data_IF_922047829024
#
_entry.id   IF_922047829024
#
_cell.length_a   1.000
_cell.length_b   1.000
_cell.length_c   1.000
_cell.angle_alpha   90.00
_cell.angle_beta   90.00
_cell.angle_gamma   90.00
#
_symmetry.space_group_name_H-M   'P 1'
#
loop_
_entity.id
_entity.type
_entity.pdbx_description
1 polymer ?
#
# COMPACT_ATOMS: atom_id res chain seq x y z
N UNK A 1 -16.73 17.81 -6.38
CA UNK A 1 -16.33 16.59 -7.49
C UNK A 1 -16.37 15.70 -6.74
N UNK A 2 -17.61 14.87 -7.43
CA UNK A 2 -17.54 13.61 -7.09
C UNK A 2 -16.69 12.23 -7.35
N UNK A 3 -15.94 12.42 -6.08
CA UNK A 3 -14.36 11.45 -6.85
C UNK A 3 -14.99 9.95 -7.72
N UNK A 4 -16.68 9.46 -7.65
CA UNK A 4 -16.97 8.58 -8.04
C UNK A 4 -17.99 8.73 -9.72
N UNK A 5 -17.81 10.03 -9.60
CA UNK A 5 -18.61 10.22 -11.04
C UNK A 5 -17.74 9.42 -11.92
N UNK A 6 -18.39 9.55 -13.67
CA UNK A 6 -17.50 8.67 -13.97
C UNK A 6 -16.62 9.13 -15.19
N UNK A 7 -16.66 10.88 -15.03
CA UNK A 7 -16.04 12.03 -15.94
C UNK A 7 -14.34 11.80 -14.91
N UNK A 8 -14.42 11.59 -13.43
CA UNK A 8 -13.34 11.70 -12.74
C UNK A 8 -12.49 10.20 -12.96
N UNK A 9 -13.46 8.79 -12.93
CA UNK A 9 -12.74 7.96 -13.15
C UNK A 9 -12.19 7.81 -14.70
N UNK A 10 -13.09 8.53 -15.56
CA UNK A 10 -12.51 8.20 -16.83
C UNK A 10 -11.18 9.22 -17.33
N UNK A 11 -11.36 10.08 -16.24
CA UNK A 11 -10.11 11.10 -16.62
C UNK A 11 -8.28 10.57 -16.09
N UNK A 12 -7.38 10.76 -16.79
CA UNK A 12 -6.00 10.45 -16.68
C UNK A 12 -5.24 11.42 -15.62
N UNK A 13 -5.77 10.51 -14.15
CA UNK A 13 -4.93 10.90 -12.93
C UNK A 13 -4.23 10.28 -12.48
N UNK A 14 -2.81 9.24 -12.57
CA UNK A 14 -2.37 8.07 -12.44
C UNK A 14 -1.81 8.48 -11.06
N UNK A 15 -1.89 9.46 -10.38
CA UNK A 15 -1.37 9.97 -9.20
C UNK A 15 -3.39 9.69 -7.80
N UNK A 16 -4.31 9.76 -8.65
CA UNK A 16 -5.33 9.60 -7.61
C UNK A 16 -6.22 8.78 -8.21
N UNK A 17 -6.70 8.90 -9.03
CA UNK A 17 -7.68 7.78 -9.47
C UNK A 17 -7.84 6.48 -10.11
N UNK A 18 -6.50 5.54 -9.18
CA UNK A 18 -6.91 3.99 -9.80
C UNK A 18 -8.05 3.88 -8.68
N UNK A 19 -9.10 2.66 -9.16
CA UNK A 19 -9.89 2.04 -8.42
C UNK A 19 -10.36 0.52 -9.30
N UNK A 20 -10.33 -0.21 -7.65
CA UNK A 20 -9.87 -1.56 -8.03
C UNK A 20 -10.32 -2.11 -6.77
N UNK A 21 -10.51 -3.41 -6.56
CA UNK A 21 -11.11 -4.13 -5.48
C UNK A 21 -10.21 -4.65 -4.27
N UNK A 22 -10.37 -5.18 -3.43
CA UNK A 22 -9.48 -5.49 -2.47
C UNK A 22 -9.28 -6.94 -2.68
N UNK A 23 -9.79 -7.82 -3.20
CA UNK A 23 -9.44 -9.08 -4.07
C UNK A 23 -8.54 -9.25 -4.88
N UNK A 24 -8.80 -7.69 -5.74
CA UNK A 24 -7.53 -7.83 -7.33
C UNK A 24 -6.33 -7.07 -6.66
N UNK A 25 -6.53 -6.01 -5.79
CA UNK A 25 -5.29 -5.34 -5.12
C UNK A 25 -4.31 -6.52 -4.37
N UNK A 26 -5.34 -7.49 -3.77
CA UNK A 26 -4.27 -8.74 -2.93
C UNK A 26 -3.87 -9.81 -3.52
N UNK A 27 -5.02 -9.94 -4.74
CA UNK A 27 -3.76 -10.86 -5.78
C UNK A 27 -2.57 -10.50 -6.37
N UNK A 28 -3.05 -9.08 -7.10
CA UNK A 28 -1.72 -8.45 -7.76
C UNK A 28 -0.47 -8.46 -6.60
N UNK A 29 -0.34 -7.82 -5.53
CA UNK A 29 0.24 -7.55 -4.35
C UNK A 29 0.96 -9.39 -3.99
N UNK A 30 0.41 -10.23 -4.23
CA UNK A 30 0.46 -11.70 -3.69
C UNK A 30 1.32 -12.15 -4.48
N UNK A 31 0.95 -12.28 -5.79
CA UNK A 31 1.80 -12.27 -7.13
C UNK A 31 3.23 -11.73 -7.18
N UNK A 32 3.25 -10.75 -6.79
CA UNK A 32 4.52 -9.89 -6.74
C UNK A 32 5.20 -10.43 -5.34
N UNK A 33 4.37 -10.65 -4.47
CA UNK A 33 5.33 -11.05 -2.90
C UNK A 33 6.02 -12.53 -3.19
N UNK A 34 5.23 -13.05 -4.16
CA UNK A 34 5.55 -14.38 -4.47
C UNK A 34 6.55 -14.88 -5.39
N UNK A 35 6.98 -13.96 -5.66
CA UNK A 35 7.89 -13.35 -7.10
C UNK A 35 7.83 -12.94 -8.33
N UNK A 36 6.71 -12.23 -8.48
CA UNK A 36 6.14 -11.79 -9.78
C UNK A 36 5.66 -12.75 -10.45
N UNK A 37 5.20 -13.90 -10.30
CA UNK A 37 4.82 -15.21 -10.89
C UNK A 37 3.86 -15.91 -10.11
N UNK A 38 2.56 -16.50 -9.97
CA UNK A 38 1.47 -17.35 -9.71
C UNK A 38 0.83 -17.61 -10.72
N UNK A 39 -0.29 -18.43 -10.56
CA UNK A 39 -0.99 -19.37 -11.46
C UNK A 39 -1.19 -19.01 -12.89
N UNK A 40 0.25 -19.33 -13.40
CA UNK A 40 0.23 -18.97 -14.82
C UNK A 40 0.21 -17.56 -15.07
N UNK A 41 0.41 -16.52 -14.11
CA UNK A 41 0.39 -15.25 -14.60
C UNK A 41 1.67 -14.43 -13.68
N UNK A 42 2.22 -13.74 -15.08
CA UNK A 42 3.64 -13.59 -14.41
C UNK A 42 3.49 -11.53 -14.92
N UNK A 43 3.86 -10.69 -13.80
CA UNK A 43 3.42 -9.79 -13.82
C UNK A 43 4.97 -8.81 -14.00
N UNK A 44 5.96 -9.25 -13.53
CA UNK A 44 7.36 -8.58 -14.13
C UNK A 44 8.51 -9.83 -13.65
N UNK A 45 9.36 -9.24 -13.81
CA UNK A 45 10.91 -9.76 -13.79
C UNK A 45 10.85 -10.13 -12.42
N UNK A 46 11.28 -10.66 -11.15
CA UNK A 46 11.67 -10.67 -9.87
C UNK A 46 13.08 -9.32 -10.05
N UNK A 47 14.05 -9.47 -10.99
CA UNK A 47 14.85 -8.54 -10.43
C UNK A 47 14.30 -6.93 -10.82
N UNK A 48 12.88 -7.15 -11.25
CA UNK A 48 12.64 -5.94 -11.78
C UNK A 48 11.95 -5.37 -10.10
N UNK A 49 11.20 -6.12 -9.99
CA UNK A 49 10.86 -5.87 -8.62
C UNK A 49 12.02 -5.25 -7.32
N UNK A 50 12.66 -6.52 -7.10
CA UNK A 50 13.53 -6.37 -6.64
C UNK A 50 14.54 -4.56 -6.54
N UNK A 51 14.88 -4.34 -7.92
CA UNK A 51 15.07 -2.72 -8.09
C UNK A 51 13.98 -1.66 -7.47
N UNK A 52 12.85 -2.22 -7.79
CA UNK A 52 11.60 -0.69 -7.54
C UNK A 52 11.45 -0.76 -5.79
N UNK A 53 11.87 -1.88 -5.19
CA UNK A 53 11.31 -1.91 -3.85
C UNK A 53 12.85 -1.51 -3.27
N UNK A 54 14.25 -1.31 -3.63
CA UNK A 54 14.76 -0.85 -3.21
C UNK A 54 14.86 0.79 -2.37
N UNK A 55 15.05 1.31 -1.71
CA UNK A 55 14.84 2.20 -1.30
C UNK A 55 15.66 3.93 -1.99
N UNK A 56 14.88 4.52 -2.65
CA UNK A 56 15.87 5.57 -3.33
C UNK A 56 15.46 7.07 -2.61
N UNK A 57 13.86 7.08 -2.10
CA UNK A 57 14.22 8.10 -0.95
C UNK A 57 13.54 7.74 0.89
N UNK A 58 14.23 8.44 1.61
CA UNK A 58 14.26 8.31 3.08
C UNK A 58 14.02 9.90 3.75
N UNK A 59 13.04 9.40 4.47
CA UNK A 59 13.06 11.24 5.43
C UNK A 59 11.81 11.55 5.65
N UNK A 60 11.05 12.76 6.11
CA UNK A 60 10.09 13.37 6.19
C UNK A 60 9.35 13.46 5.16
N UNK A 61 8.26 13.21 5.23
CA UNK A 61 7.10 13.68 4.17
C UNK A 61 6.63 14.92 4.51
N UNK A 62 6.49 15.49 3.22
CA UNK A 62 5.32 16.65 3.41
C UNK A 62 4.39 16.57 2.96
N UNK A 63 3.88 15.90 2.37
CA UNK A 63 2.55 15.35 2.21
C UNK A 63 1.49 15.13 3.13
N UNK A 64 2.54 13.70 4.13
CA UNK A 64 2.04 13.42 5.13
C UNK A 64 2.75 14.00 6.36
N UNK A 65 2.84 15.46 6.47
CA UNK A 65 3.09 15.99 7.30
C UNK A 65 4.44 15.92 8.22
N UNK A 66 5.31 15.45 7.86
CA UNK A 66 6.59 15.36 8.28
C UNK A 66 7.18 13.63 8.93
N UNK A 67 6.02 13.12 8.83
CA UNK A 67 5.78 11.18 8.58
C UNK A 67 7.32 11.27 8.41
N UNK A 68 7.95 10.44 8.63
CA UNK A 68 9.47 9.80 8.47
C UNK A 68 9.00 7.90 7.19
N UNK A 69 8.82 8.41 5.81
CA UNK A 69 8.39 7.45 5.25
C UNK A 69 10.11 6.80 4.39
N UNK A 70 10.28 5.68 3.56
CA UNK A 70 10.81 5.45 2.85
C UNK A 70 10.05 5.20 1.33
N UNK A 71 10.96 4.87 0.04
CA UNK A 71 9.89 4.75 -1.24
C UNK A 71 11.03 4.40 -2.04
N UNK A 72 10.79 2.99 -2.52
CA UNK A 72 11.21 2.66 -4.05
C UNK A 72 10.76 3.35 -4.92
N UNK A 73 10.59 2.47 -6.44
CA UNK A 73 10.19 3.21 -7.56
C UNK A 73 8.56 2.91 -7.15
N UNK A 74 7.63 3.61 -7.45
CA UNK A 74 5.80 3.79 -6.92
C UNK A 74 5.61 2.84 -6.21
N UNK A 75 6.18 2.53 -4.47
CA UNK A 75 6.25 1.90 -3.39
C UNK A 75 6.40 2.42 -2.19
N UNK A 76 5.76 3.03 -1.56
CA UNK A 76 6.08 3.06 0.01
C UNK A 76 6.64 1.70 -0.17
N UNK A 77 7.54 2.39 1.26
CA UNK A 77 8.38 0.88 1.67
C UNK A 77 8.32 0.62 3.39
N UNK A 78 9.02 -0.50 4.16
CA UNK A 78 8.82 -0.15 5.49
C UNK A 78 9.20 1.14 5.87
N UNK A 79 8.88 1.13 7.04
CA UNK A 79 9.41 2.27 8.47
C UNK A 79 8.68 2.81 9.47
N UNK A 80 7.14 2.45 8.79
CA UNK A 80 6.56 3.24 10.15
C UNK A 80 5.64 2.68 11.20
N UNK A 81 6.52 1.88 12.02
CA UNK A 81 6.16 0.82 12.45
C UNK A 81 5.77 1.14 14.41
N UNK A 82 6.77 2.48 14.59
CA UNK A 82 6.94 2.92 15.87
C UNK A 82 5.73 3.66 15.79
N UNK A 83 4.65 4.52 15.10
CA UNK A 83 3.72 5.21 15.46
C UNK A 83 2.65 5.29 15.75
N UNK A 84 1.94 5.31 16.85
CA UNK A 84 0.73 5.39 17.33
C UNK A 84 -0.12 6.47 16.16
N UNK A 85 0.30 6.80 15.14
CA UNK A 85 -0.41 7.86 14.45
C UNK A 85 -1.14 7.65 13.35
N UNK A 86 -2.49 7.41 13.31
CA UNK A 86 -3.69 6.89 12.45
C UNK A 86 -3.48 7.98 11.12
N UNK A 87 -3.14 9.02 11.21
CA UNK A 87 -2.80 9.69 9.61
C UNK A 87 -1.16 9.26 8.89
N UNK A 88 -0.76 8.01 9.21
CA UNK A 88 0.39 7.32 8.24
C UNK A 88 -0.60 6.00 8.31
N UNK A 89 -0.27 5.66 6.96
CA UNK A 89 0.01 3.86 6.94
C UNK A 89 1.02 2.79 7.74
N UNK A 90 0.74 1.95 8.38
CA UNK A 90 1.70 1.28 9.06
C UNK A 90 2.72 -0.04 7.74
N UNK A 91 3.80 0.22 7.55
CA UNK A 91 4.34 -1.16 6.88
C UNK A 91 5.56 -1.39 7.71
N UNK A 92 5.42 -3.25 7.84
CA UNK A 92 5.92 -3.97 8.36
C UNK A 92 7.42 -4.07 7.22
N UNK A 93 8.60 -5.01 8.13
CA UNK A 93 10.04 -5.21 7.61
C UNK A 93 9.18 -5.68 6.40
N UNK A 94 9.93 -5.71 5.07
CA UNK A 94 9.87 -6.55 3.88
C UNK A 94 8.83 -5.93 2.86
N UNK A 95 7.83 -5.51 3.85
CA UNK A 95 6.60 -4.78 2.83
C UNK A 95 6.96 -3.63 1.63
N UNK A 96 6.24 -4.08 0.82
CA UNK A 96 6.37 -3.02 -0.02
C UNK A 96 4.71 -2.47 -1.05
N UNK A 97 4.34 -1.79 -0.87
CA UNK A 97 2.66 -1.18 -1.43
C UNK A 97 2.56 0.57 -1.59
N UNK A 98 1.24 0.55 -1.44
CA UNK A 98 0.86 1.90 -1.48
C UNK A 98 -0.11 2.41 -0.20
N UNK A 99 -0.61 3.02 -0.17
CA UNK A 99 -1.71 3.71 0.88
C UNK A 99 -2.65 4.84 -0.12
N UNK A 100 -3.74 4.60 -0.08
CA UNK A 100 -4.62 5.77 -0.77
C UNK A 100 -5.13 7.06 0.08
N UNK A 101 -5.46 7.80 -0.17
CA UNK A 101 -5.77 9.22 0.93
C UNK A 101 -7.24 9.05 1.39
N UNK A 102 -7.61 8.61 2.64
CA UNK A 102 -8.86 7.66 3.01
C UNK A 102 -8.65 6.98 3.79
N UNK A 103 -7.85 6.34 3.53
CA UNK A 103 -7.66 4.68 4.51
C UNK A 103 -7.46 3.76 3.47
N UNK A 104 -7.59 3.38 2.07
CA UNK A 104 -6.98 2.28 1.82
C UNK A 104 -5.36 2.15 2.01
N UNK A 105 -5.17 0.83 1.73
CA UNK A 105 -3.88 0.53 1.48
C UNK A 105 -4.09 -1.17 0.90
N UNK A 106 -2.47 -0.88 0.30
CA UNK A 106 -2.66 -2.66 0.09
C UNK A 106 -0.90 -2.78 -0.28
N UNK A 107 -0.45 -3.99 0.33
CA UNK A 107 1.05 -4.25 0.06
C UNK A 107 1.20 -5.99 -0.50
N UNK A 108 2.17 -6.26 -0.65
CA UNK A 108 3.16 -7.54 -0.65
C UNK A 108 3.78 -7.42 0.39
N UNK A 109 4.04 -8.81 1.18
CA UNK A 109 5.23 -9.04 1.87
C UNK A 109 5.75 -10.19 1.67
N UNK A 110 7.27 -9.87 1.40
CA UNK A 110 8.18 -10.86 0.36
C UNK A 110 8.56 -12.53 1.59
N UNK A 111 8.58 -11.85 2.61
CA UNK A 111 9.04 -12.92 3.77
C UNK A 111 8.11 -13.66 4.40
N UNK A 112 6.64 -13.07 4.02
CA UNK A 112 5.58 -14.35 4.31
C UNK A 112 5.07 -14.39 3.09
N UNK A 113 5.26 -14.24 1.95
CA UNK A 113 4.56 -14.20 0.59
C UNK A 113 3.42 -14.08 0.64
N UNK A 114 2.82 -13.35 1.02
CA UNK A 114 1.46 -12.73 1.57
C UNK A 114 1.58 -11.09 0.77
N UNK A 115 -0.13 -11.68 -0.35
CA UNK A 115 -0.75 -9.86 -0.08
C UNK A 115 -1.58 -9.35 0.66
N UNK A 116 -1.88 -8.23 0.90
CA UNK A 116 -2.64 -7.71 1.37
C UNK A 116 -3.45 -6.61 0.97
N UNK A 117 -4.67 -6.50 1.12
CA UNK A 117 -5.49 -5.19 0.95
C UNK A 117 -6.62 -4.63 1.59
N UNK A 118 -6.92 -3.80 1.98
CA UNK A 118 -8.13 -3.10 2.53
C UNK A 118 -8.64 -1.71 1.81
N UNK A 119 -9.96 -1.96 1.10
CA UNK A 119 -10.07 -0.73 0.56
C UNK A 119 -11.46 -0.10 1.42
N UNK A 120 -11.59 1.17 2.08
CA UNK A 120 -12.54 1.44 2.44
C UNK A 120 -13.96 2.29 1.20
N UNK A 121 -15.37 2.00 1.76
CA UNK A 121 -16.41 2.36 1.65
C UNK A 121 -16.38 3.87 1.69
N UNK A 122 -16.04 4.29 2.72
CA UNK A 122 -16.12 5.64 3.01
C UNK A 122 -14.69 6.17 3.33
N UNK A 123 -14.29 7.41 3.03
CA UNK A 123 -12.98 7.54 3.28
C UNK A 123 -12.89 8.53 4.88
N UNK A 124 -11.88 8.18 5.37
CA UNK A 124 -11.89 8.91 7.05
C UNK A 124 -11.11 10.03 6.77
N UNK A 125 -11.47 10.94 8.27
CA UNK A 125 -11.03 11.99 8.44
C UNK A 125 -9.54 12.32 8.48
N UNK A 126 -8.62 13.08 8.39
CA UNK A 126 -7.27 13.47 8.65
C UNK A 126 -6.76 13.13 9.89
N UNK A 127 -7.29 13.38 10.86
CA UNK A 127 -6.92 12.48 12.41
C UNK A 127 -6.50 10.82 12.25
N UNK A 128 -7.69 10.33 11.59
CA UNK A 128 -7.78 8.71 11.75
C UNK A 128 -8.24 8.14 10.33
N UNK A 129 -7.10 8.78 9.47
CA UNK A 129 -7.23 8.61 8.05
C UNK A 129 -6.49 6.83 7.97
N UNK A 130 -6.30 6.36 8.32
CA UNK A 130 -5.51 4.83 8.49
C UNK A 130 -5.86 4.11 9.42
N UNK A 131 -6.77 4.84 10.57
CA UNK A 131 -6.98 4.16 11.72
C UNK A 131 -7.49 2.78 11.54
N UNK A 132 -8.35 2.39 10.62
CA UNK A 132 -8.97 1.15 10.63
C UNK A 132 -7.99 -0.03 9.90
N UNK A 133 -7.40 0.67 8.49
CA UNK A 133 -6.30 -0.38 8.12
C UNK A 133 -5.21 -0.83 8.93
N UNK A 134 -4.45 0.59 9.33
CA UNK A 134 -3.49 -0.12 10.69
C UNK A 134 -3.90 -1.06 11.97
N UNK A 135 -4.76 -0.85 12.48
CA UNK A 135 -5.54 -2.00 13.55
C UNK A 135 -5.74 -3.52 12.58
N UNK A 136 -5.94 -3.57 11.60
CA UNK A 136 -6.28 -4.73 10.91
C UNK A 136 -5.36 -5.01 10.46
N UNK A 137 -3.95 -4.38 9.87
CA UNK A 137 -2.57 -4.64 9.46
C UNK A 137 -2.12 -5.21 10.63
N UNK A 138 -1.76 -4.69 11.95
CA UNK A 138 -0.98 -4.89 13.21
C UNK A 138 -2.02 -6.39 13.92
N UNK A 139 -3.15 -6.58 13.32
CA UNK A 139 -3.65 -7.90 13.79
C UNK A 139 -3.51 -8.86 12.91
N UNK A 140 -3.53 -8.76 11.29
CA UNK A 140 -2.87 -9.84 10.70
C UNK A 140 -1.39 -10.10 11.06
N UNK A 141 -0.33 -9.20 11.66
CA UNK A 141 1.29 -9.54 11.99
C UNK A 141 0.95 -10.19 13.18
N UNK A 142 -0.31 -9.89 14.16
CA UNK A 142 -0.06 -10.59 15.52
C UNK A 142 -1.00 -12.30 15.43
N UNK A 143 -1.82 -12.44 14.18
CA UNK A 143 -2.08 -13.86 13.23
C UNK A 143 -1.00 -14.94 12.99
N UNK A 144 -0.01 -14.50 12.08
CA UNK A 144 1.15 -14.80 11.49
C UNK A 144 2.56 -15.04 12.32
N UNK A 145 2.23 -14.43 13.58
CA UNK A 145 3.92 -14.42 14.41
C UNK A 145 3.40 -15.17 15.45
#
# INVERSE_FOLDING_TARGET
NDVNSIDFRSAEIPAGNGHGTEAGLEKLFGILASGCSRDNIKIMDKKTLEQATKVYSSGPDSVLFGVKLKFGYCFMLDGNKKTNINFAPIFYKNTFGHAGIGGSVAFGDKENNLGYSFVCNKQQKSKNLYKTSNMLTKALYEAIN
#
